data_IF_506359486752
#
_entry.id   IF_506359486752
#
_cell.length_a   1.000
_cell.length_b   1.000
_cell.length_c   1.000
_cell.angle_alpha   90.00
_cell.angle_beta   90.00
_cell.angle_gamma   90.00
#
_symmetry.space_group_name_H-M   'P 1'
#
loop_
_entity.id
_entity.type
_entity.pdbx_description
1 polymer ?
#
# COMPACT_ATOMS: atom_id res chain seq x y z
N UNK A 1 -17.69 -0.31 -0.04
CA UNK A 1 -16.58 0.12 -0.34
C UNK A 1 -15.97 -0.77 -1.67
N UNK A 2 -14.75 0.36 -2.56
CA UNK A 2 -13.95 -0.09 -3.38
C UNK A 2 -12.69 -0.15 -2.98
N UNK A 3 -12.02 -1.08 -3.74
CA UNK A 3 -10.59 -0.54 -3.09
C UNK A 3 -9.43 -1.42 -4.33
N UNK A 4 -8.65 -0.68 -4.33
CA UNK A 4 -7.36 -1.33 -5.68
C UNK A 4 -5.96 -0.97 -4.68
N UNK A 5 -5.30 -2.24 -4.60
CA UNK A 5 -4.61 -2.42 -4.29
C UNK A 5 -3.02 -3.07 -5.05
N UNK A 6 -1.81 -2.63 -5.40
CA UNK A 6 -0.70 -2.75 -6.21
C UNK A 6 0.07 -3.48 -5.41
N UNK A 7 1.06 -4.62 -5.49
CA UNK A 7 1.68 -5.25 -4.67
C UNK A 7 1.10 -6.36 -4.16
N UNK A 8 -0.22 -6.77 -4.55
CA UNK A 8 -0.95 -7.59 -3.72
C UNK A 8 -0.98 -8.93 -3.73
N UNK A 9 0.09 -9.91 -4.87
CA UNK A 9 0.59 -11.12 -4.53
C UNK A 9 1.66 -11.48 -3.48
N UNK A 10 1.84 -11.00 -2.74
CA UNK A 10 2.49 -11.14 -1.60
C UNK A 10 2.44 -10.16 -0.22
N UNK A 11 3.16 -10.45 0.66
CA UNK A 11 3.39 -10.08 1.74
C UNK A 11 2.62 -9.15 2.26
N UNK A 12 3.03 -7.70 2.72
CA UNK A 12 2.13 -6.97 3.00
C UNK A 12 0.88 -6.53 2.18
N UNK A 13 1.05 -6.52 0.81
CA UNK A 13 -0.10 -6.20 -0.01
C UNK A 13 -1.52 -7.32 0.35
N UNK A 14 -1.01 -8.55 0.01
CA UNK A 14 -1.59 -9.61 0.12
C UNK A 14 -2.11 -9.67 1.56
N UNK A 15 -1.66 -9.33 2.45
CA UNK A 15 -2.21 -9.04 4.43
C UNK A 15 -3.53 -7.79 4.15
N UNK A 16 -2.87 -6.75 3.52
CA UNK A 16 -3.85 -5.92 3.23
C UNK A 16 -4.93 -6.96 2.50
N UNK A 17 -4.61 -7.08 1.66
CA UNK A 17 -6.21 -7.50 0.90
C UNK A 17 -7.31 -8.90 1.74
N UNK A 18 -6.75 -9.46 2.52
CA UNK A 18 -7.13 -9.93 3.55
C UNK A 18 -7.77 -9.41 4.71
N UNK A 19 -7.23 -8.62 5.40
CA UNK A 19 -7.70 -7.18 5.94
C UNK A 19 -8.73 -6.75 5.84
N UNK A 20 -8.59 -6.11 4.83
CA UNK A 20 -9.71 -4.83 4.18
C UNK A 20 -11.17 -6.19 3.53
N UNK A 21 -11.07 -7.21 2.99
CA UNK A 21 -12.05 -8.23 2.91
C UNK A 21 -12.70 -8.85 4.19
N UNK A 22 -12.31 -8.90 5.25
CA UNK A 22 -12.59 -8.97 6.74
C UNK A 22 -13.49 -7.87 6.90
N UNK A 23 -13.02 -6.84 7.11
CA UNK A 23 -13.83 -5.28 7.37
C UNK A 23 -15.03 -5.25 6.56
N UNK A 24 -14.73 -5.34 5.24
CA UNK A 24 -15.75 -5.58 4.56
C UNK A 24 -17.24 -7.07 4.88
N UNK A 25 -16.58 -7.34 5.38
CA UNK A 25 -17.80 -8.91 5.46
C UNK A 25 -18.08 -8.28 6.78
N UNK A 26 -17.35 -7.75 7.77
CA UNK A 26 -17.90 -7.68 9.16
C UNK A 26 -19.06 -6.47 8.84
N UNK A 27 -19.00 -5.18 8.51
CA UNK A 27 -19.78 -4.24 7.78
C UNK A 27 -20.83 -5.24 7.57
N UNK A 28 -20.95 -5.75 6.52
CA UNK A 28 -22.35 -6.75 5.49
C UNK A 28 -23.13 -7.25 7.02
N UNK A 29 -22.31 -7.83 7.17
CA UNK A 29 -23.20 -8.70 8.57
C UNK A 29 -23.71 -8.08 9.35
N UNK A 30 -22.83 -6.78 10.26
CA UNK A 30 -23.99 -5.96 11.18
C UNK A 30 -24.92 -5.87 10.66
N UNK A 31 -25.21 -5.00 9.19
CA UNK A 31 -25.69 -4.67 8.53
C UNK A 31 -27.50 -5.78 8.72
N UNK A 32 -26.86 -6.73 8.26
CA UNK A 32 -27.80 -8.22 7.83
C UNK A 32 -28.25 -8.00 9.83
N UNK A 33 -27.83 -8.31 10.51
CA UNK A 33 -28.71 -8.35 12.01
C UNK A 33 -28.77 -7.43 12.65
N UNK A 34 -29.06 -6.12 12.17
CA UNK A 34 -29.43 -5.30 12.66
C UNK A 34 -30.93 -4.94 11.82
N UNK A 35 -30.93 -5.39 10.80
CA UNK A 35 -32.63 -5.45 10.15
C UNK A 35 -33.27 -6.50 10.54
N UNK A 36 -32.94 -7.27 11.38
CA UNK A 36 -33.73 -8.97 11.82
C UNK A 36 -34.45 -8.37 13.66
N UNK A 37 -33.89 -6.97 13.76
CA UNK A 37 -34.11 -6.82 15.29
C UNK A 37 -35.23 -5.51 15.70
N UNK A 38 -35.74 -5.35 14.70
CA UNK A 38 -37.48 -3.78 15.46
C UNK A 38 -38.67 -4.68 14.56
N UNK A 39 -39.72 -4.67 14.96
CA UNK A 39 -40.77 -4.38 14.88
C UNK A 39 -41.07 -3.00 15.37
N UNK A 40 -41.45 -1.64 14.94
CA UNK A 40 -42.60 -1.21 14.73
C UNK A 40 -42.21 0.16 14.55
N UNK A 41 -42.51 0.83 13.37
CA UNK A 41 -42.62 1.79 12.97
C UNK A 41 -41.87 2.28 11.70
N UNK A 42 -42.48 2.38 10.52
CA UNK A 42 -41.73 2.58 9.39
C UNK A 42 -41.63 3.90 9.02
N UNK A 43 -39.98 3.81 8.99
CA UNK A 43 -39.80 5.08 8.36
C UNK A 43 -38.85 4.10 7.39
N UNK A 44 -39.44 4.73 6.20
CA UNK A 44 -38.98 4.09 4.80
C UNK A 44 -37.47 5.41 4.50
N UNK A 45 -36.63 4.53 4.63
CA UNK A 45 -35.20 5.14 4.81
C UNK A 45 -34.77 3.82 3.37
N UNK A 46 -35.12 4.17 2.07
CA UNK A 46 -35.30 3.64 0.89
C UNK A 46 -33.52 3.34 0.37
N UNK A 47 -33.26 2.45 0.97
CA UNK A 47 -31.80 1.39 1.05
C UNK A 47 -32.61 0.12 0.25
N UNK A 48 -32.93 -0.01 -1.15
CA UNK A 48 -33.13 -1.10 -2.07
C UNK A 48 -32.24 -1.75 -1.69
N UNK A 49 -32.65 -2.75 -1.86
CA UNK A 49 -31.29 -4.60 -1.81
C UNK A 49 -30.29 -4.61 -2.68
N UNK A 50 -30.01 -3.22 -3.40
CA UNK A 50 -28.64 -3.05 -4.20
C UNK A 50 -27.16 -2.95 -3.57
N UNK A 51 -27.70 -2.44 -2.76
CA UNK A 51 -26.59 -2.27 -1.93
C UNK A 51 -25.29 -2.60 -1.51
N UNK A 52 -26.03 -4.56 -1.40
CA UNK A 52 -24.95 -5.32 -0.91
C UNK A 52 -24.01 -5.80 -2.40
N UNK A 53 -24.20 -5.59 -3.01
CA UNK A 53 -23.20 -6.20 -4.53
C UNK A 53 -21.86 -5.01 -4.89
N UNK A 54 -21.98 -4.06 -3.42
CA UNK A 54 -20.73 -2.84 -4.37
C UNK A 54 -19.45 -2.55 -3.64
N UNK A 55 -19.39 -3.97 -3.02
CA UNK A 55 -17.84 -4.23 -2.05
C UNK A 55 -16.73 -4.44 -3.38
N UNK A 56 -15.75 -4.54 -3.32
CA UNK A 56 -14.97 -4.66 -4.73
C UNK A 56 -13.15 -4.54 -4.74
N UNK A 57 -12.26 -5.91 -4.58
CA UNK A 57 -11.00 -5.31 -4.35
C UNK A 57 -10.37 -5.60 -5.86
N UNK A 58 -9.65 -5.12 -6.00
CA UNK A 58 -8.82 -4.36 -7.60
C UNK A 58 -7.59 -4.98 -6.92
N UNK A 59 -6.97 -6.18 -7.18
CA UNK A 59 -5.68 -7.23 -7.08
C UNK A 59 -4.77 -6.92 -7.79
N UNK A 60 -3.54 -6.05 -8.13
CA UNK A 60 -3.02 -6.12 -9.08
C UNK A 60 -1.32 -6.55 -8.76
N UNK A 61 -0.73 -7.64 -9.47
CA UNK A 61 0.56 -7.73 -9.29
C UNK A 61 1.27 -8.23 -10.64
N UNK A 62 2.51 -8.82 -11.08
CA UNK A 62 2.74 -9.56 -11.90
C UNK A 62 2.64 -10.81 -12.27
N UNK A 63 2.15 -11.55 -11.08
CA UNK A 63 2.01 -12.82 -11.06
C UNK A 63 0.67 -13.39 -10.93
N UNK A 64 -0.03 -13.17 -12.32
CA UNK A 64 -1.05 -14.07 -12.21
C UNK A 64 -1.95 -15.38 -11.77
N UNK A 65 -1.11 -16.24 -11.42
CA UNK A 65 -1.56 -16.96 -10.74
C UNK A 65 -1.99 -16.83 -9.48
N UNK A 66 -1.12 -16.01 -8.48
CA UNK A 66 -0.80 -16.14 -6.95
C UNK A 66 -1.96 -14.95 -6.77
N UNK A 67 -2.51 -13.70 -7.71
CA UNK A 67 -3.30 -13.17 -7.97
C UNK A 67 -4.88 -13.64 -7.91
N UNK A 68 -4.82 -14.91 -8.98
CA UNK A 68 -6.24 -15.46 -9.07
C UNK A 68 -6.13 -16.63 -7.39
N UNK A 69 -5.39 -16.99 -7.23
CA UNK A 69 -5.86 -17.70 -5.78
C UNK A 69 -6.02 -17.01 -4.68
N UNK A 70 -5.25 -15.86 -4.53
CA UNK A 70 -5.49 -14.50 -3.52
C UNK A 70 -6.89 -14.47 -3.62
N UNK A 71 -7.36 -13.91 -5.19
CA UNK A 71 -8.95 -13.86 -5.12
C UNK A 71 -9.99 -14.91 -4.72
N UNK A 72 -9.63 -16.20 -5.09
CA UNK A 72 -10.00 -17.33 -4.95
C UNK A 72 -10.45 -17.19 -3.42
N UNK A 73 -9.41 -17.36 -2.45
CA UNK A 73 -9.03 -17.26 -1.25
C UNK A 73 -10.46 -16.09 0.01
N UNK A 74 -10.02 -15.32 -1.09
CA UNK A 74 -10.95 -14.09 -0.52
C UNK A 74 -12.50 -14.39 -0.74
N UNK A 75 -12.85 -14.48 -2.24
CA UNK A 75 -14.17 -14.92 -2.12
C UNK A 75 -14.72 -15.74 -1.62
N UNK A 76 -13.97 -17.21 -1.39
CA UNK A 76 -14.40 -18.36 -0.53
C UNK A 76 -14.46 -18.14 1.15
N UNK A 77 -13.97 -17.10 1.67
CA UNK A 77 -13.51 -16.68 2.89
C UNK A 77 -14.52 -15.60 3.94
N UNK A 78 -14.54 -15.01 3.17
CA UNK A 78 -15.23 -13.69 2.88
C UNK A 78 -16.50 -12.81 2.24
N UNK A 79 -16.48 -13.96 1.03
CA UNK A 79 -17.93 -13.53 0.07
C UNK A 79 -17.77 -12.20 -0.99
N UNK A 80 -15.97 -11.82 -1.08
CA UNK A 80 -15.84 -10.45 -1.30
C UNK A 80 -15.39 -10.54 -3.10
N UNK A 81 -15.97 -10.28 -3.50
CA UNK A 81 -15.63 -9.90 -5.17
C UNK A 81 -14.33 -9.32 -5.51
N UNK A 82 -13.37 -9.89 -6.13
CA UNK A 82 -12.12 -9.82 -6.76
C UNK A 82 -11.84 -9.34 -7.94
N UNK A 83 -11.33 -7.97 -8.71
CA UNK A 83 -10.99 -7.75 -9.94
C UNK A 83 -9.17 -8.18 -10.07
N UNK A 84 -8.82 -8.67 -11.00
CA UNK A 84 -7.34 -9.07 -11.05
C UNK A 84 -6.74 -8.73 -12.13
N UNK A 85 -5.76 -7.76 -11.82
CA UNK A 85 -5.06 -6.85 -12.88
C UNK A 85 -4.00 -7.96 -12.94
N UNK A 86 -3.21 -8.63 -13.56
CA UNK A 86 -1.76 -8.92 -14.24
C UNK A 86 -1.00 -7.89 -14.73
N UNK A 87 -0.50 -7.23 -13.78
CA UNK A 87 0.49 -6.33 -14.66
C UNK A 87 2.14 -5.95 -14.06
N UNK A 88 2.87 -5.32 -14.53
CA UNK A 88 4.13 -4.36 -13.63
C UNK A 88 3.79 -3.06 -13.86
N UNK A 89 3.38 -2.49 -12.39
CA UNK A 89 3.62 -0.98 -12.32
C UNK A 89 4.21 -0.30 -12.91
N UNK A 90 5.24 -0.12 -13.91
CA UNK A 90 6.06 0.20 -14.53
C UNK A 90 5.72 0.23 -16.14
N UNK A 91 5.01 -0.43 -16.38
CA UNK A 91 4.13 -0.14 -17.68
C UNK A 91 2.88 0.86 -17.42
N UNK A 92 2.98 1.77 -17.73
CA UNK A 92 2.33 3.18 -17.54
C UNK A 92 1.00 2.96 -18.26
N UNK A 93 0.93 2.15 -19.40
CA UNK A 93 -0.26 2.11 -20.44
C UNK A 93 -1.00 0.72 -19.91
N UNK A 94 -0.51 -0.14 -19.02
CA UNK A 94 -1.30 -1.55 -18.42
C UNK A 94 -1.86 -0.51 -16.86
N UNK A 95 -1.17 0.35 -16.64
CA UNK A 95 -1.52 0.71 -15.33
C UNK A 95 -3.26 1.77 -15.63
N UNK A 96 -2.71 2.53 -16.37
CA UNK A 96 -4.16 3.40 -16.95
C UNK A 96 -5.40 2.58 -17.39
N UNK A 97 -4.97 1.43 -18.47
CA UNK A 97 -5.96 0.12 -19.08
C UNK A 97 -6.64 0.01 -17.81
N UNK A 98 -6.09 -0.65 -16.60
CA UNK A 98 -6.68 -1.55 -15.79
C UNK A 98 -7.23 -0.71 -15.24
N UNK A 99 -7.08 1.15 -14.30
CA UNK A 99 -8.18 1.83 -14.07
C UNK A 99 -9.11 1.84 -14.74
N UNK A 100 -8.75 1.91 -16.26
CA UNK A 100 -10.31 2.88 -16.81
C UNK A 100 -11.50 1.15 -16.47
N UNK A 101 -10.92 -0.02 -16.96
CA UNK A 101 -11.26 -1.19 -16.96
C UNK A 101 -12.54 -1.28 -15.34
N UNK A 102 -11.39 -1.00 -14.44
CA UNK A 102 -11.40 -0.72 -12.68
C UNK A 102 -13.00 0.12 -12.41
N UNK A 103 -12.77 0.97 -12.96
CA UNK A 103 -13.73 2.40 -12.89
C UNK A 103 -14.74 2.69 -13.94
N UNK A 104 -14.65 2.11 -15.05
CA UNK A 104 -16.03 1.59 -15.90
C UNK A 104 -17.14 0.65 -15.58
N UNK A 105 -16.25 -0.88 -14.87
CA UNK A 105 -17.43 -1.89 -13.62
C UNK A 105 -17.41 -1.25 -12.39
N UNK A 106 -17.08 -0.85 -11.70
CA UNK A 106 -17.13 -0.37 -10.27
C UNK A 106 -17.38 0.83 -9.99
N UNK A 107 -16.96 1.85 -10.79
CA UNK A 107 -16.74 2.97 -10.28
C UNK A 107 -15.97 3.79 -9.89
N UNK A 108 -15.77 4.73 -9.10
CA UNK A 108 -14.15 5.40 -8.87
C UNK A 108 -13.91 4.19 -7.33
N UNK A 109 -12.97 3.95 -7.00
CA UNK A 109 -12.32 4.01 -6.03
C UNK A 109 -12.79 4.35 -4.66
N UNK A 110 -13.05 3.83 -3.62
CA UNK A 110 -12.59 4.44 -2.00
C UNK A 110 -11.22 4.68 -1.89
N UNK A 111 -10.90 3.79 -1.85
CA UNK A 111 -9.52 3.60 -1.31
C UNK A 111 -8.27 3.14 -2.44
N UNK A 112 -7.19 3.64 -2.73
CA UNK A 112 -6.17 3.38 -3.60
C UNK A 112 -4.58 3.20 -3.23
N UNK A 113 -4.31 1.89 -3.23
CA UNK A 113 -2.99 1.39 -1.85
C UNK A 113 -1.80 1.18 -2.77
N UNK A 114 -1.40 2.53 -3.18
CA UNK A 114 0.34 1.65 -3.98
C UNK A 114 1.47 0.97 -2.96
N UNK A 115 1.22 -0.41 -2.79
CA UNK A 115 1.83 -0.96 -2.09
C UNK A 115 3.07 -1.87 -3.14
N UNK A 116 2.95 -1.87 -4.24
CA UNK A 116 3.68 -2.25 -5.03
C UNK A 116 5.67 -2.18 -4.47
N UNK A 117 6.38 -2.71 -4.80
CA UNK A 117 7.28 -2.34 -4.22
C UNK A 117 8.59 -3.49 -4.62
N UNK A 118 10.32 -3.44 -4.26
CA UNK A 118 10.96 -3.66 -3.68
C UNK A 118 12.19 -3.53 -3.03
N UNK A 119 13.01 -4.59 -3.14
CA UNK A 119 14.48 -3.76 -1.80
C UNK A 119 15.29 -4.60 -2.54
N UNK A 120 16.42 -4.13 -2.29
CA UNK A 120 17.99 -4.97 -2.97
C UNK A 120 19.04 -4.34 -2.14
N UNK A 121 19.89 -4.99 -1.98
CA UNK A 121 21.45 -4.53 -1.75
C UNK A 121 22.41 -3.90 -3.09
N UNK A 122 22.44 -2.83 -2.75
CA UNK A 122 23.10 -1.84 -3.74
C UNK A 122 23.89 -0.97 -3.11
N UNK A 123 25.20 -1.03 -4.30
CA UNK A 123 26.26 -0.37 -4.08
C UNK A 123 26.71 0.48 -5.14
N UNK A 124 27.23 1.87 -4.86
CA UNK A 124 26.94 2.89 -6.10
C UNK A 124 28.44 2.76 -6.91
N UNK A 125 29.48 1.96 -6.08
CA UNK A 125 30.84 1.68 -6.87
C UNK A 125 30.77 0.58 -7.15
N UNK A 126 29.78 0.04 -7.50
CA UNK A 126 29.36 -1.12 -8.82
C UNK A 126 28.44 -0.89 -9.83
N UNK A 127 29.08 -0.88 -10.85
CA UNK A 127 28.31 -0.48 -11.88
C UNK A 127 27.40 -1.39 -12.64
N UNK A 128 27.36 -2.37 -11.99
CA UNK A 128 26.80 -3.82 -12.16
C UNK A 128 24.75 -3.32 -11.36
N UNK A 129 25.54 -3.00 -10.50
CA UNK A 129 23.95 -2.51 -9.78
C UNK A 129 23.07 -1.52 -10.32
N UNK A 130 23.51 -0.46 -11.33
CA UNK A 130 22.88 0.08 -11.84
C UNK A 130 21.63 0.30 -12.40
N UNK A 131 21.52 -0.89 -12.94
CA UNK A 131 20.02 -1.60 -13.32
C UNK A 131 19.21 -1.69 -12.28
N UNK A 132 19.45 -2.15 -11.01
CA UNK A 132 18.72 -2.49 -9.84
C UNK A 132 18.78 -1.03 -9.24
N UNK A 133 19.40 -0.05 -8.82
CA UNK A 133 19.30 1.36 -8.87
C UNK A 133 17.74 2.01 -9.62
N UNK A 134 17.88 1.78 -10.92
CA UNK A 134 16.83 2.05 -12.14
C UNK A 134 15.49 1.25 -11.32
N UNK A 135 15.53 0.05 -11.39
CA UNK A 135 14.35 -0.83 -11.11
C UNK A 135 13.65 -0.46 -10.03
N UNK A 136 14.43 -0.01 -9.18
CA UNK A 136 13.77 0.44 -7.66
C UNK A 136 13.15 1.83 -7.50
N UNK A 137 13.91 2.61 -8.57
CA UNK A 137 13.37 3.99 -8.46
C UNK A 137 11.82 4.03 -9.21
N UNK A 138 11.83 3.02 -10.60
CA UNK A 138 10.69 2.81 -11.59
C UNK A 138 10.01 1.69 -10.56
N UNK A 139 9.78 0.85 -9.70
CA UNK A 139 9.07 0.30 -9.14
C UNK A 139 8.33 1.53 -8.10
N UNK A 140 9.42 1.74 -7.20
CA UNK A 140 8.90 1.89 -6.01
C UNK A 140 8.42 3.53 -6.07
N UNK A 141 8.84 4.35 -7.03
CA UNK A 141 8.55 5.80 -7.09
C UNK A 141 7.87 6.02 -8.08
N UNK A 142 8.19 5.90 -9.50
CA UNK A 142 7.36 5.79 -10.60
C UNK A 142 5.79 4.90 -10.58
N UNK A 143 6.16 3.41 -10.09
CA UNK A 143 4.84 2.35 -10.18
C UNK A 143 3.65 3.44 -9.02
N UNK A 144 4.47 4.07 -7.85
CA UNK A 144 3.47 4.64 -7.39
C UNK A 144 2.74 5.66 -7.67
N UNK A 145 3.43 6.66 -8.66
CA UNK A 145 3.01 7.74 -9.67
C UNK A 145 1.45 7.11 -10.67
N UNK A 146 2.40 6.34 -11.04
CA UNK A 146 1.43 5.34 -12.02
C UNK A 146 0.29 4.58 -11.70
N UNK A 147 0.19 4.05 -10.55
CA UNK A 147 -1.05 3.61 -9.74
C UNK A 147 -1.90 4.52 -9.19
N UNK A 148 -1.49 5.99 -9.06
CA UNK A 148 -2.52 6.95 -8.48
C UNK A 148 -3.37 7.75 -9.77
N UNK A 149 -2.29 8.19 -10.44
CA UNK A 149 -2.60 9.11 -11.21
C UNK A 149 -3.79 9.04 -12.08
N UNK A 150 -4.51 7.20 -12.72
CA UNK A 150 -5.53 7.08 -13.32
C UNK A 150 -6.47 7.22 -12.68
N UNK A 151 -6.84 7.48 -11.59
CA UNK A 151 -8.16 7.38 -10.74
C UNK A 151 -8.03 8.71 -10.03
N UNK A 152 -7.27 9.47 -10.31
CA UNK A 152 -7.88 11.04 -9.85
C UNK A 152 -8.55 11.66 -10.43
N UNK A 153 -8.95 11.82 -11.52
CA UNK A 153 -9.98 12.28 -12.20
C UNK A 153 -11.39 11.86 -11.01
N UNK A 154 -11.29 10.35 -11.64
CA UNK A 154 -12.77 9.57 -11.46
C UNK A 154 -13.03 9.83 -9.86
N UNK A 155 -11.60 9.90 -8.69
CA UNK A 155 -11.90 10.25 -7.39
C UNK A 155 -12.60 11.91 -7.12
N UNK A 156 -11.86 12.64 -7.94
CA UNK A 156 -12.19 13.97 -7.85
C UNK A 156 -14.02 13.97 -7.99
N UNK A 157 -14.23 13.48 -8.85
CA UNK A 157 -15.94 13.70 -9.52
C UNK A 157 -16.80 12.82 -8.14
N UNK A 158 -16.59 11.87 -8.06
CA UNK A 158 -17.24 10.65 -6.73
C UNK A 158 -16.77 11.53 -5.19
N UNK A 159 -15.75 12.54 -5.25
CA UNK A 159 -15.39 13.10 -3.85
C UNK A 159 -16.60 14.81 -4.01
N UNK A 160 -16.87 15.21 -5.05
CA UNK A 160 -17.74 16.30 -5.19
C UNK A 160 -18.94 15.88 -4.96
N UNK A 161 -19.43 14.56 -4.94
CA UNK A 161 -20.34 14.05 -4.96
C UNK A 161 -20.84 13.28 -3.37
N UNK A 162 -19.61 13.78 -2.36
CA UNK A 162 -19.78 13.23 -0.88
C UNK A 162 -19.11 11.71 -0.40
N UNK A 163 -18.97 11.23 -1.90
CA UNK A 163 -17.91 9.78 -1.38
C UNK A 163 -16.62 10.17 -1.00
N UNK A 164 -16.39 8.96 -0.48
CA UNK A 164 -15.01 9.08 0.88
C UNK A 164 -13.88 8.74 -0.42
N UNK A 165 -13.22 9.52 -0.95
CA UNK A 165 -11.83 9.42 -1.65
C UNK A 165 -10.44 9.07 -0.73
N UNK A 166 -9.47 8.52 -1.00
CA UNK A 166 -8.25 8.71 -0.41
C UNK A 166 -7.19 7.53 -1.16
N UNK A 167 -5.99 7.94 -1.42
CA UNK A 167 -4.61 7.27 -2.04
C UNK A 167 -3.79 7.32 -0.85
N UNK A 168 -2.84 6.24 -0.48
CA UNK A 168 -2.32 5.29 0.20
C UNK A 168 -1.30 5.17 -0.19
N UNK A 169 0.20 6.23 0.11
CA UNK A 169 1.59 5.17 -0.30
C UNK A 169 1.91 4.70 1.02
N UNK A 170 2.34 3.09 0.32
CA UNK A 170 3.57 2.74 1.14
C UNK A 170 4.50 2.59 1.13
N UNK A 171 5.19 3.54 1.99
CA UNK A 171 7.05 4.16 2.00
C UNK A 171 7.81 3.39 3.34
N UNK A 172 8.46 3.74 3.85
CA UNK A 172 9.53 2.95 5.05
C UNK A 172 10.13 3.20 5.67
N UNK A 173 10.13 2.75 6.99
CA UNK A 173 11.79 3.60 7.67
C UNK A 173 12.75 3.81 7.42
N UNK A 174 12.83 2.99 6.54
CA UNK A 174 14.28 2.92 5.83
C UNK A 174 14.58 4.22 4.66
N UNK A 175 12.84 5.28 4.41
CA UNK A 175 13.41 6.45 4.06
C UNK A 175 13.51 7.04 4.74
N UNK A 176 13.65 7.31 6.31
CA UNK A 176 13.91 8.27 7.17
C UNK A 176 14.98 8.91 7.39
N UNK A 177 15.96 7.99 6.67
CA UNK A 177 17.36 8.17 6.57
C UNK A 177 17.87 7.19 5.53
N UNK A 178 19.04 7.58 4.98
CA UNK A 178 20.56 6.45 4.07
C UNK A 178 20.97 5.56 5.14
N UNK A 179 20.59 4.19 4.68
CA UNK A 179 21.17 3.20 4.87
C UNK A 179 22.21 2.31 4.10
N UNK A 180 23.37 2.47 4.48
CA UNK A 180 24.52 2.19 3.62
C UNK A 180 24.40 0.32 3.46
N UNK A 181 24.69 0.09 2.10
CA UNK A 181 24.26 -0.90 1.00
C UNK A 181 22.55 -0.74 0.99
N UNK A 182 22.38 -0.22 1.02
CA UNK A 182 20.51 -0.16 0.69
C UNK A 182 20.47 1.61 0.18
N UNK A 183 21.29 1.92 -0.75
CA UNK A 183 21.41 3.34 -0.88
C UNK A 183 20.02 3.66 -1.64
N UNK A 184 19.56 2.82 -2.83
CA UNK A 184 18.77 3.10 -4.05
C UNK A 184 17.16 2.83 -3.20
N UNK A 185 17.15 1.61 -2.44
CA UNK A 185 15.76 1.79 -1.78
C UNK A 185 15.62 2.63 -0.82
N UNK A 186 16.84 2.96 0.10
CA UNK A 186 16.50 4.78 1.06
C UNK A 186 15.90 5.50 0.46
N UNK A 187 16.83 6.44 -0.93
CA UNK A 187 16.22 6.98 -1.94
C UNK A 187 15.19 7.36 -2.21
N UNK A 188 15.16 6.11 -2.83
CA UNK A 188 13.58 5.20 -3.56
C UNK A 188 12.18 6.20 -2.47
N UNK A 189 12.62 5.32 -1.20
CA UNK A 189 11.28 5.60 0.13
C UNK A 189 11.49 6.75 1.03
N UNK A 190 12.58 7.54 0.72
CA UNK A 190 12.81 9.03 1.23
C UNK A 190 11.87 9.64 -0.10
N UNK A 191 12.12 9.58 -1.63
CA UNK A 191 11.27 10.09 -2.88
C UNK A 191 9.38 9.73 -2.15
N UNK A 192 9.38 8.44 -2.18
CA UNK A 192 7.96 8.52 -1.68
C UNK A 192 7.19 9.17 -1.06
N UNK A 193 8.15 9.77 0.61
CA UNK A 193 7.60 10.02 1.50
C UNK A 193 6.89 11.61 0.89
N UNK A 194 8.22 12.39 0.90
CA UNK A 194 7.83 13.84 -0.07
C UNK A 194 6.98 13.65 -0.87
N UNK A 195 6.72 12.66 -2.03
CA UNK A 195 5.85 12.58 -3.17
C UNK A 195 4.46 12.76 -2.46
N UNK A 196 4.18 11.81 -1.27
CA UNK A 196 3.11 11.97 -1.04
C UNK A 196 2.93 12.99 0.14
N UNK A 197 3.52 13.19 0.23
CA UNK A 197 3.52 15.11 1.01
C UNK A 197 2.91 16.53 0.12
N UNK A 198 3.41 16.22 -1.06
CA UNK A 198 3.61 17.06 -2.07
C UNK A 198 1.94 16.82 -2.34
N UNK A 199 1.57 15.49 -2.82
CA UNK A 199 0.26 14.94 -3.46
C UNK A 199 -0.84 15.45 -2.61
N UNK A 200 -0.40 15.62 -0.86
CA UNK A 200 -1.68 15.51 0.17
C UNK A 200 -1.97 16.96 -0.09
N UNK A 201 -1.33 18.10 -0.43
CA UNK A 201 -1.55 19.48 -0.70
C UNK A 201 -2.47 19.44 -1.91
N UNK A 202 -1.98 18.90 -3.12
CA UNK A 202 -2.55 19.26 -4.01
C UNK A 202 -3.86 18.33 -3.95
N UNK A 203 -3.80 17.23 -3.42
CA UNK A 203 -5.41 16.53 -3.17
C UNK A 203 -6.35 17.16 -2.21
N UNK A 204 -5.93 18.34 -1.23
CA UNK A 204 -6.79 18.61 -0.21
C UNK A 204 -8.38 19.40 -0.80
N UNK A 205 -7.75 20.04 -1.91
CA UNK A 205 -9.05 21.14 -2.13
C UNK A 205 -10.42 20.54 -3.03
N UNK A 206 -9.89 19.05 -3.52
CA UNK A 206 -10.94 17.86 -3.95
C UNK A 206 -11.12 16.98 -2.85
N UNK A 207 -10.75 17.40 -1.42
CA UNK A 207 -11.40 16.24 -0.54
C UNK A 207 -10.91 15.21 -0.71
N UNK A 208 -9.65 14.37 -1.44
CA UNK A 208 -9.28 13.31 -1.78
C UNK A 208 -7.96 13.17 -0.63
N UNK A 209 -8.26 12.29 0.71
CA UNK A 209 -7.37 11.88 1.78
C UNK A 209 -5.92 11.60 0.97
N UNK A 210 -4.77 12.27 2.07
CA UNK A 210 -3.44 10.78 1.08
C UNK A 210 -2.91 10.50 2.17
N UNK A 211 -2.61 9.18 2.91
CA UNK A 211 -2.03 8.50 3.70
C UNK A 211 -0.12 8.20 3.26
N UNK A 212 0.29 8.56 4.45
CA UNK A 212 1.78 7.45 4.25
C UNK A 212 1.96 6.67 4.89
N UNK A 213 2.01 5.70 5.42
CA UNK A 213 2.22 4.63 5.80
C UNK A 213 3.60 3.57 5.37
N UNK A 214 4.75 3.79 6.49
CA UNK A 214 6.25 3.78 6.50
C UNK A 214 6.23 2.16 7.82
N UNK A 215 5.87 1.26 6.84
CA UNK A 215 6.15 0.02 7.36
C UNK A 215 7.96 0.29 8.15
N UNK A 216 8.08 -0.33 9.30
CA UNK A 216 9.37 -0.93 10.27
C UNK A 216 9.49 -2.43 9.54
N UNK A 217 10.12 -3.23 10.37
CA UNK A 217 10.48 -4.42 9.48
C UNK A 217 9.11 -5.67 10.32
N UNK A 218 8.66 -6.00 8.86
CA UNK A 218 7.09 -6.60 8.63
C UNK A 218 7.76 -8.62 8.29
N UNK A 219 7.00 -9.10 9.05
CA UNK A 219 7.79 -10.39 8.27
C UNK A 219 6.85 -10.73 7.05
N UNK A 220 8.16 -11.12 5.64
CA UNK A 220 7.23 -10.85 4.22
C UNK A 220 8.76 -11.84 3.81
N UNK A 221 8.33 -12.49 2.37
CA UNK A 221 9.21 -13.09 1.56
C UNK A 221 10.53 -12.06 1.27
N UNK A 222 10.28 -10.33 1.06
CA UNK A 222 10.98 -9.66 0.88
C UNK A 222 12.03 -9.42 2.26
N UNK A 223 12.00 -9.50 3.71
CA UNK A 223 12.13 -9.80 4.88
C UNK A 223 13.14 -10.67 5.53
N UNK A 224 12.68 -12.11 4.37
CA UNK A 224 13.57 -13.41 5.25
C UNK A 224 14.86 -13.31 4.35
N UNK A 225 14.59 -12.48 3.44
CA UNK A 225 16.19 -12.55 2.94
C UNK A 225 17.48 -11.71 3.81
N UNK A 226 16.72 -11.20 4.52
CA UNK A 226 17.66 -10.44 5.82
C UNK A 226 18.37 -11.01 6.71
N UNK A 227 20.09 -10.90 6.40
CA UNK A 227 20.22 -11.47 7.31
C UNK A 227 21.18 -11.29 9.09
N UNK A 228 20.68 -9.51 8.86
CA UNK A 228 20.74 -9.24 10.49
C UNK A 228 19.50 -9.00 11.27
N UNK A 229 19.41 -8.12 12.65
CA UNK A 229 18.53 -8.44 13.17
C UNK A 229 17.60 -7.22 12.98
N UNK A 230 16.61 -7.77 13.19
CA UNK A 230 15.18 -6.34 12.84
C UNK A 230 14.54 -6.57 13.68
N UNK A 231 14.94 -5.42 14.98
CA UNK A 231 13.96 -5.04 15.96
C UNK A 231 12.57 -4.92 15.47
N UNK A 232 11.91 -5.11 16.48
CA UNK A 232 10.39 -5.10 16.50
C UNK A 232 9.70 -5.62 15.21
N UNK A 233 10.50 -6.83 15.00
CA UNK A 233 9.71 -7.41 13.88
C UNK A 233 8.41 -7.99 14.12
N UNK A 234 7.11 -7.62 12.95
CA UNK A 234 6.33 -7.48 13.16
C UNK A 234 5.46 -8.78 12.14
N UNK A 235 4.47 -8.87 12.26
CA UNK A 235 3.64 -10.48 11.45
C UNK A 235 2.91 -9.29 10.53
N UNK A 236 2.76 -9.79 9.21
CA UNK A 236 1.92 -8.98 8.65
C UNK A 236 0.58 -9.00 8.18
N UNK A 237 -0.17 -9.77 9.09
CA UNK A 237 -1.48 -9.48 9.74
C UNK A 237 -1.90 -8.36 10.50
N UNK A 238 -1.04 -8.35 11.57
CA UNK A 238 -1.20 -7.58 12.69
C UNK A 238 -0.81 -6.18 12.24
N UNK A 239 0.19 -6.38 11.27
CA UNK A 239 0.32 -5.05 10.56
C UNK A 239 -0.16 -4.38 9.60
N UNK A 240 -1.18 -5.59 8.71
CA UNK A 240 -2.64 -5.05 8.05
C UNK A 240 -3.52 -4.45 8.82
N UNK A 241 -4.10 -5.05 9.78
CA UNK A 241 -4.72 -4.52 11.26
C UNK A 241 -4.25 -3.00 11.51
N UNK A 242 -3.23 -2.87 11.70
CA UNK A 242 -2.86 -1.36 11.83
C UNK A 242 -2.84 -0.20 11.21
N UNK A 243 -2.80 -1.10 9.92
CA UNK A 243 -2.30 -0.03 8.70
C UNK A 243 -3.88 0.24 8.11
N UNK A 244 -4.92 -0.63 8.17
CA UNK A 244 -6.06 -0.54 8.37
C UNK A 244 -6.79 0.69 8.82
N UNK A 245 -6.47 0.56 9.88
CA UNK A 245 -7.02 1.56 11.31
C UNK A 245 -6.49 2.76 11.04
N UNK A 246 -4.86 3.23 10.24
CA UNK A 246 -4.68 4.30 10.20
C UNK A 246 -4.88 4.90 9.02
N UNK A 247 -5.71 4.28 7.79
CA UNK A 247 -6.12 4.73 6.73
C UNK A 247 -7.31 4.90 7.04
N UNK A 248 -8.70 4.36 7.74
CA UNK A 248 -9.85 4.67 8.16
C UNK A 248 -9.69 6.19 9.32
N UNK A 249 -8.71 6.34 9.90
CA UNK A 249 -8.15 7.64 10.72
C UNK A 249 -8.08 8.47 9.75
N UNK A 250 -7.95 8.61 8.35
CA UNK A 250 -7.30 9.37 7.47
C UNK A 250 -5.64 9.73 7.82
N UNK A 251 -4.86 9.33 8.50
CA UNK A 251 -3.55 9.75 9.32
C UNK A 251 -3.08 9.86 8.55
N UNK A 252 -2.46 11.12 8.26
CA UNK A 252 -1.43 11.54 7.40
C UNK A 252 -0.34 10.93 6.81
N UNK A 253 0.61 10.54 8.00
CA UNK A 253 1.68 10.23 7.97
C UNK A 253 2.34 9.31 9.21
N UNK A 254 1.86 7.81 9.23
CA UNK A 254 2.18 6.78 10.53
C UNK A 254 3.67 6.12 10.30
N UNK A 255 4.31 5.88 10.91
CA UNK A 255 5.18 4.49 11.35
C UNK A 255 4.68 3.20 12.05
N UNK A 256 4.45 2.52 11.45
CA UNK A 256 4.29 0.93 12.17
C UNK A 256 5.37 0.10 12.21
N UNK A 257 5.62 -0.49 13.05
CA UNK A 257 5.12 -0.27 15.07
C UNK A 257 5.66 0.84 15.58
N UNK A 258 4.89 1.78 16.51
CA UNK A 258 5.18 3.04 16.81
C UNK A 258 6.55 3.12 17.63
N UNK A 259 6.97 1.86 17.43
CA UNK A 259 8.60 2.04 18.52
C UNK A 259 9.78 2.38 17.26
N UNK A 260 9.57 1.96 16.00
CA UNK A 260 10.03 1.61 14.70
C UNK A 260 10.10 3.33 14.73
N UNK A 261 8.76 4.28 15.13
CA UNK A 261 8.95 5.57 15.15
C UNK A 261 9.42 6.75 15.61
N UNK A 262 9.44 6.14 17.05
CA UNK A 262 10.77 7.06 17.95
C UNK A 262 12.04 6.79 17.12
N UNK A 263 12.37 5.43 16.75
CA UNK A 263 13.74 5.06 16.29
C UNK A 263 13.84 6.38 15.20
N UNK A 264 13.19 6.23 14.48
CA UNK A 264 13.00 7.16 13.44
C UNK A 264 13.46 8.37 13.34
N UNK A 265 12.59 9.24 13.98
CA UNK A 265 12.32 10.78 15.28
C UNK A 265 14.19 10.72 15.70
N UNK A 266 14.42 9.99 16.42
CA UNK A 266 15.75 9.69 16.63
C UNK A 266 16.93 9.98 15.47
N UNK A 267 16.69 9.12 14.75
CA UNK A 267 17.73 8.54 13.45
C UNK A 267 17.99 9.93 13.29
N UNK A 268 16.86 10.78 12.58
CA UNK A 268 16.55 12.12 12.24
C UNK A 268 17.56 13.12 12.51
N UNK A 269 17.41 13.48 14.14
CA UNK A 269 17.79 14.37 14.84
C UNK A 269 19.23 13.89 14.76
N UNK A 270 19.76 12.88 14.62
CA UNK A 270 21.26 12.61 14.76
C UNK A 270 22.25 13.58 14.06
N UNK A 271 23.42 13.94 14.46
CA UNK A 271 24.27 15.11 13.38
C UNK A 271 25.13 14.02 12.33
N UNK A 272 25.46 14.12 11.19
CA UNK A 272 25.79 13.73 10.10
C UNK A 272 26.80 12.64 10.76
N UNK A 273 27.58 13.54 11.39
CA UNK A 273 29.11 12.97 11.54
C UNK A 273 28.96 11.45 13.07
N UNK A 274 27.84 11.94 13.31
CA UNK A 274 28.24 10.71 14.48
C UNK A 274 26.69 9.29 13.62
N UNK A 275 26.18 10.00 12.66
CA UNK A 275 25.54 8.89 12.10
C UNK A 275 26.24 7.93 11.27
N UNK A 276 27.11 8.68 10.67
CA UNK A 276 28.30 7.93 9.61
C UNK A 276 29.44 7.43 10.38
N UNK A 277 29.74 7.77 11.94
CA UNK A 277 30.57 7.06 12.92
C UNK A 277 29.63 5.39 13.28
N UNK A 278 28.76 5.61 13.69
CA UNK A 278 27.51 4.74 13.95
C UNK A 278 27.15 3.62 12.95
N UNK A 279 27.12 4.22 11.81
CA UNK A 279 26.58 3.25 10.36
C UNK A 279 28.13 2.40 9.84
N UNK A 280 29.48 3.13 10.15
CA UNK A 280 30.21 2.77 9.50
C UNK A 280 30.96 1.34 9.61
N UNK A 281 29.95 0.65 9.79
CA UNK A 281 30.48 -1.15 10.29
C UNK A 281 28.80 -1.56 10.27
N UNK A 282 28.31 -0.84 9.70
CA UNK A 282 26.57 -1.50 9.38
C UNK A 282 26.35 -2.77 8.64
N UNK A 283 25.52 -3.59 8.23
CA UNK A 283 25.63 -5.25 7.84
C UNK A 283 25.11 -4.50 6.61
N UNK A 284 25.77 -4.63 5.29
CA UNK A 284 24.69 -4.42 4.02
C UNK A 284 23.72 -5.27 3.80
N UNK A 285 22.65 -4.68 3.00
CA UNK A 285 21.64 -5.71 2.67
C UNK A 285 22.39 -7.05 1.81
N UNK A 286 21.82 -7.92 1.77
CA UNK A 286 22.03 -8.92 0.43
C UNK A 286 22.07 -7.99 -1.30
N UNK A 287 23.09 -8.31 -1.71
CA UNK A 287 22.80 -8.06 -3.19
C UNK A 287 22.94 -9.76 -3.97
N UNK A 288 21.37 -9.49 -4.39
CA UNK A 288 20.66 -10.76 -4.95
C UNK A 288 20.74 -10.73 -6.26
N UNK A 289 20.85 -11.50 -7.66
CA UNK A 289 20.64 -11.44 -9.04
C UNK A 289 19.07 -11.05 -9.18
N UNK A 290 19.43 -10.79 -10.08
CA UNK A 290 17.42 -10.05 -10.59
C UNK A 290 17.23 -10.47 -11.95
N UNK A 291 16.61 -11.98 -12.08
CA UNK A 291 16.65 -12.57 -13.36
C UNK A 291 14.97 -12.40 -13.70
N UNK A 292 14.65 -11.03 -13.34
CA UNK A 292 13.45 -10.65 -13.72
C UNK A 292 13.30 -9.36 -14.14
N UNK A 293 14.36 -8.28 -14.20
CA UNK A 293 14.84 -6.99 -14.75
C UNK A 293 14.52 -7.37 -16.02
#
# INVERSE_FOLDING_TARGET
MKIFITGASSGIGQALAHEYAKRIANISNKISTSENSTPVGHVDIGLQGSDFNNHVIGLVARRSEHLQTLAQALQTQYGITCAIYPLDVRDSLACQLAAQDFIAKFGAPNIVIAGAGVSRGTLTELREDIPAFQAIFDINVMGMVQTFQPFIAAMKQAAQQGQSAQLVGVASVAGIRGIPGSAAYSASKSAVISYCESLRTEMQHYNIAVSTIAPGYIRTPMTELNQYKMPFLMDADVFAHKFADAVEGKVRFKIIPWQMGVIAKIMRLIPPFLWDFAMKNAPHKKRIDWDWL
#
